data_IF_895697564223
#
_entry.id   IF_895697564223
#
_cell.length_a   1.000
_cell.length_b   1.000
_cell.length_c   1.000
_cell.angle_alpha   90.00
_cell.angle_beta   90.00
_cell.angle_gamma   90.00
#
_symmetry.space_group_name_H-M   'P 1'
#
loop_
_entity.id
_entity.type
_entity.pdbx_description
1 polymer ?
#
# COMPACT_ATOMS: atom_id res chain seq x y z
N UNK A 1 37.86 -199.82 27.52
CA UNK A 1 37.08 -200.60 27.75
C UNK A 1 36.92 -201.52 26.54
N UNK A 2 36.50 -202.88 26.49
CA UNK A 2 36.40 -204.21 26.95
C UNK A 2 35.65 -205.19 26.15
N UNK A 3 36.24 -206.45 26.29
CA UNK A 3 35.66 -207.75 25.56
C UNK A 3 36.10 -207.40 24.05
N UNK A 4 36.17 -208.93 23.12
CA UNK A 4 35.81 -210.52 23.77
C UNK A 4 36.21 -210.86 22.53
N UNK A 5 36.34 -212.07 22.15
CA UNK A 5 36.95 -213.01 22.65
C UNK A 5 37.00 -214.52 22.00
N UNK A 6 37.63 -215.48 21.51
CA UNK A 6 37.83 -216.90 20.71
C UNK A 6 37.34 -217.04 19.38
N UNK A 7 38.18 -218.32 18.76
CA UNK A 7 38.69 -219.28 18.89
C UNK A 7 39.15 -219.62 17.38
N UNK A 8 40.04 -220.73 16.73
CA UNK A 8 40.00 -222.09 17.90
C UNK A 8 41.35 -223.17 16.60
N UNK A 9 41.71 -223.94 17.18
CA UNK A 9 42.69 -225.15 16.46
C UNK A 9 42.55 -225.64 15.22
N UNK A 10 43.68 -225.81 14.64
CA UNK A 10 43.96 -227.34 14.79
C UNK A 10 45.43 -227.53 13.98
N UNK A 11 46.02 -228.25 15.07
CA UNK A 11 47.54 -229.47 14.64
C UNK A 11 48.68 -229.07 14.37
N UNK A 12 49.73 -228.84 15.06
CA UNK A 12 50.85 -229.39 14.80
C UNK A 12 52.44 -228.81 15.18
N UNK A 13 53.29 -229.57 16.01
CA UNK A 13 54.35 -229.75 16.42
C UNK A 13 54.97 -228.12 17.44
N UNK A 14 56.24 -228.36 18.32
CA UNK A 14 56.53 -227.78 19.10
C UNK A 14 57.82 -226.39 18.70
N UNK A 15 57.65 -224.99 19.44
CA UNK A 15 58.89 -224.99 19.96
C UNK A 15 58.96 -223.80 20.69
N UNK A 16 59.71 -223.26 21.65
CA UNK A 16 60.38 -222.34 22.75
C UNK A 16 59.08 -220.90 22.55
N UNK A 17 58.69 -220.33 23.42
CA UNK A 17 58.06 -219.05 23.58
C UNK A 17 58.65 -218.32 24.39
N UNK A 18 59.60 -217.24 25.10
CA UNK A 18 59.78 -216.32 26.10
C UNK A 18 60.64 -215.01 25.42
N UNK A 19 60.32 -214.80 24.15
CA UNK A 19 60.84 -213.59 23.31
C UNK A 19 59.28 -212.73 23.29
N UNK A 20 58.11 -213.16 23.57
CA UNK A 20 57.22 -212.63 23.01
C UNK A 20 56.68 -211.57 24.16
N UNK A 21 56.92 -211.80 25.70
CA UNK A 21 56.61 -210.52 26.66
C UNK A 21 57.56 -209.01 26.56
N UNK A 22 58.91 -209.58 25.99
CA UNK A 22 59.79 -208.61 26.17
C UNK A 22 59.09 -207.56 24.92
N UNK A 23 58.62 -208.15 23.45
CA UNK A 23 58.20 -207.31 22.86
C UNK A 23 57.06 -206.53 22.91
N UNK A 24 56.14 -207.27 24.17
CA UNK A 24 54.70 -206.31 24.41
C UNK A 24 55.06 -205.17 25.37
N UNK A 25 56.56 -205.46 26.15
CA UNK A 25 56.76 -203.89 27.51
C UNK A 25 57.56 -203.02 25.82
N UNK A 26 58.12 -202.95 25.17
CA UNK A 26 58.54 -202.24 24.47
C UNK A 26 57.47 -201.45 23.68
N UNK A 27 56.48 -202.07 23.36
CA UNK A 27 55.39 -201.25 22.85
C UNK A 27 54.35 -200.37 24.06
N UNK A 28 54.77 -201.03 24.72
CA UNK A 28 53.96 -200.05 25.98
C UNK A 28 54.70 -198.51 26.03
N UNK A 29 56.51 -199.07 26.76
CA UNK A 29 57.24 -197.92 26.99
C UNK A 29 57.03 -197.02 25.51
N UNK A 30 57.63 -197.29 24.51
CA UNK A 30 57.11 -196.78 22.69
C UNK A 30 55.46 -195.52 23.36
N UNK A 31 54.70 -196.43 23.43
CA UNK A 31 53.00 -195.94 23.51
C UNK A 31 53.33 -194.33 24.73
N UNK A 32 53.89 -194.61 25.57
CA UNK A 32 54.24 -194.02 26.60
C UNK A 32 55.04 -192.37 26.20
N UNK A 33 56.01 -192.93 25.70
CA UNK A 33 57.09 -192.23 24.73
C UNK A 33 56.38 -190.95 23.66
N UNK A 34 55.40 -191.72 22.74
CA UNK A 34 54.20 -191.06 21.91
C UNK A 34 53.47 -190.20 23.01
N UNK A 35 53.37 -190.63 23.79
CA UNK A 35 52.00 -189.26 24.71
C UNK A 35 52.99 -188.37 25.08
N UNK A 36 54.01 -188.36 26.25
CA UNK A 36 54.89 -187.56 26.34
C UNK A 36 55.53 -187.00 25.39
N UNK A 37 56.24 -187.11 23.89
CA UNK A 37 56.31 -186.04 23.26
C UNK A 37 55.55 -185.49 22.75
N UNK A 38 54.13 -185.68 22.36
CA UNK A 38 52.60 -185.14 22.12
C UNK A 38 52.44 -184.01 22.40
N UNK A 39 52.59 -184.32 24.04
CA UNK A 39 52.22 -183.35 25.03
C UNK A 39 52.86 -182.05 24.94
N UNK A 40 54.49 -182.56 25.32
CA UNK A 40 55.21 -182.06 25.24
C UNK A 40 55.61 -180.96 23.84
N UNK A 41 55.15 -181.68 22.69
CA UNK A 41 54.60 -180.31 21.26
C UNK A 41 53.36 -179.66 21.48
N UNK A 42 52.63 -180.35 22.27
CA UNK A 42 51.08 -179.30 22.38
C UNK A 42 51.37 -178.59 23.41
N UNK A 43 52.22 -178.45 24.15
CA UNK A 43 52.35 -177.31 25.40
C UNK A 43 53.39 -176.30 24.46
N UNK A 44 54.50 -176.98 24.19
CA UNK A 44 55.11 -175.33 23.45
C UNK A 44 54.27 -174.78 22.04
N UNK A 45 53.77 -175.60 21.14
CA UNK A 45 52.57 -175.16 20.56
C UNK A 45 51.81 -174.22 21.04
N UNK A 46 51.26 -174.79 22.48
CA UNK A 46 50.13 -173.35 23.05
C UNK A 46 51.11 -172.78 23.82
N UNK A 47 51.97 -172.46 23.90
CA UNK A 47 52.84 -171.69 24.65
C UNK A 47 52.92 -170.31 23.50
N UNK A 48 54.04 -171.08 22.32
CA UNK A 48 53.84 -170.48 21.20
C UNK A 48 52.80 -169.81 20.57
N UNK A 49 51.59 -169.88 20.78
CA UNK A 49 49.94 -169.41 20.68
C UNK A 49 49.73 -168.31 21.69
N UNK A 50 50.06 -168.40 22.78
CA UNK A 50 50.06 -167.79 23.75
C UNK A 50 50.64 -166.55 23.81
N UNK A 51 51.65 -166.87 23.40
CA UNK A 51 52.73 -165.76 23.28
C UNK A 51 52.36 -164.43 22.00
N UNK A 52 52.22 -165.32 20.81
CA UNK A 52 51.34 -164.83 19.90
C UNK A 52 50.46 -163.71 19.81
N UNK A 53 49.62 -164.50 20.67
CA UNK A 53 48.21 -163.67 21.23
C UNK A 53 48.58 -162.04 21.76
N UNK A 54 49.49 -162.68 22.95
CA UNK A 54 49.73 -161.67 23.64
C UNK A 54 50.24 -160.36 22.68
N UNK A 55 51.45 -160.31 21.90
CA UNK A 55 52.09 -159.83 20.75
C UNK A 55 50.87 -159.21 20.31
N UNK A 56 49.91 -160.02 19.75
CA UNK A 56 48.96 -159.49 18.70
C UNK A 56 47.70 -158.67 19.46
N UNK A 57 47.71 -158.45 21.05
CA UNK A 57 46.90 -157.75 21.47
C UNK A 57 47.60 -156.38 22.15
N UNK A 58 49.09 -156.84 22.67
CA UNK A 58 50.03 -155.47 22.36
C UNK A 58 50.12 -154.78 21.01
N UNK A 59 50.17 -155.22 20.29
CA UNK A 59 50.76 -154.35 19.00
C UNK A 59 49.34 -153.82 18.67
N UNK A 60 48.00 -154.34 18.50
CA UNK A 60 46.66 -153.58 18.41
C UNK A 60 46.76 -152.60 19.06
N UNK A 61 46.55 -152.50 20.73
CA UNK A 61 46.90 -151.70 21.53
C UNK A 61 47.64 -150.70 21.69
N UNK A 62 48.90 -150.92 20.89
CA UNK A 62 49.56 -149.79 20.43
C UNK A 62 49.27 -148.98 18.85
N UNK A 63 48.45 -149.58 18.23
CA UNK A 63 48.24 -149.19 16.80
C UNK A 63 46.87 -148.77 17.09
N UNK A 64 45.70 -148.89 17.90
CA UNK A 64 44.70 -147.84 18.33
C UNK A 64 45.41 -146.43 19.23
N UNK A 65 46.23 -146.38 20.28
CA UNK A 65 46.72 -145.62 20.75
C UNK A 65 47.55 -144.93 19.88
N UNK A 66 47.94 -144.97 19.28
CA UNK A 66 48.57 -144.57 17.82
C UNK A 66 47.58 -143.81 16.77
N UNK A 67 47.00 -144.30 16.29
CA UNK A 67 45.33 -144.20 15.87
C UNK A 67 45.13 -142.73 16.60
N UNK A 68 44.25 -142.93 17.53
CA UNK A 68 43.95 -141.99 18.58
C UNK A 68 44.61 -140.93 18.75
N UNK A 69 46.55 -141.01 19.19
CA UNK A 69 47.25 -139.59 18.88
C UNK A 69 46.82 -138.58 17.70
N UNK A 70 47.15 -139.55 16.57
CA UNK A 70 46.90 -138.76 15.04
C UNK A 70 45.84 -138.26 14.59
N UNK A 71 44.35 -139.15 15.32
CA UNK A 71 42.91 -138.41 15.81
C UNK A 71 42.73 -137.11 16.82
N UNK A 72 43.65 -137.04 17.72
CA UNK A 72 43.89 -135.96 18.21
C UNK A 72 44.46 -134.90 18.16
N UNK A 73 45.64 -135.20 17.12
CA UNK A 73 46.73 -134.50 16.48
C UNK A 73 45.80 -133.41 15.26
N UNK A 74 45.31 -134.60 14.47
CA UNK A 74 44.52 -133.61 13.30
C UNK A 74 43.48 -133.09 14.08
N UNK A 75 42.45 -133.37 14.96
CA UNK A 75 41.67 -132.74 15.48
C UNK A 75 41.68 -131.12 16.38
N UNK A 76 43.60 -131.43 16.57
CA UNK A 76 44.00 -130.23 17.11
C UNK A 76 44.50 -129.15 16.18
N UNK A 77 44.72 -129.79 14.81
CA UNK A 77 44.77 -128.74 13.61
C UNK A 77 43.43 -128.47 13.12
N UNK A 78 42.87 -129.37 12.90
CA UNK A 78 41.13 -128.60 12.58
C UNK A 78 40.71 -127.66 12.90
N UNK A 79 40.93 -127.84 14.77
CA UNK A 79 40.28 -126.42 15.96
C UNK A 79 40.99 -125.42 15.56
N UNK A 80 42.65 -125.39 15.43
CA UNK A 80 43.21 -124.79 15.22
C UNK A 80 43.17 -123.59 13.79
N UNK A 81 42.43 -124.43 12.49
CA UNK A 81 42.64 -123.80 11.17
C UNK A 81 41.17 -123.09 11.73
N UNK A 82 40.04 -123.69 12.50
CA UNK A 82 38.85 -123.26 12.90
C UNK A 82 39.10 -121.79 13.13
N UNK A 83 39.51 -122.03 14.71
CA UNK A 83 39.61 -120.17 15.26
C UNK A 83 40.46 -119.54 13.92
N UNK A 84 41.62 -119.81 13.38
CA UNK A 84 42.06 -118.80 12.19
C UNK A 84 41.29 -118.86 11.51
N UNK A 85 40.69 -119.07 11.16
CA UNK A 85 39.26 -118.98 9.73
C UNK A 85 37.85 -117.68 10.48
N UNK A 86 38.28 -118.53 11.75
CA UNK A 86 36.79 -117.41 12.78
C UNK A 86 37.81 -116.04 12.70
N UNK A 87 38.72 -116.33 13.30
CA UNK A 87 39.63 -114.69 13.57
C UNK A 87 40.10 -113.75 12.53
N UNK A 88 40.11 -114.52 11.15
CA UNK A 88 40.45 -114.01 9.79
C UNK A 88 39.28 -113.20 9.53
N UNK A 89 37.88 -113.85 9.63
CA UNK A 89 36.89 -113.40 9.13
C UNK A 89 36.49 -112.64 10.14
N UNK A 90 36.87 -112.58 11.38
CA UNK A 90 36.10 -111.60 12.45
C UNK A 90 36.83 -110.05 11.68
N UNK A 91 37.96 -110.23 11.47
CA UNK A 91 38.95 -108.89 11.24
C UNK A 91 38.74 -108.50 10.34
N UNK A 92 38.29 -109.44 9.12
CA UNK A 92 38.00 -108.62 7.07
C UNK A 92 36.45 -108.30 7.87
N UNK A 93 35.72 -108.35 8.71
CA UNK A 93 34.24 -107.79 8.70
C UNK A 93 34.41 -106.71 10.11
N UNK A 94 35.65 -106.24 10.27
CA UNK A 94 36.04 -105.25 11.31
C UNK A 94 36.42 -104.53 10.50
N UNK A 95 37.45 -104.77 9.05
CA UNK A 95 37.85 -103.68 8.54
C UNK A 95 37.02 -103.16 7.51
N UNK A 96 35.94 -103.59 7.13
CA UNK A 96 34.58 -103.75 6.44
C UNK A 96 33.85 -102.52 7.01
N UNK A 97 33.67 -103.12 8.73
CA UNK A 97 32.64 -102.05 9.37
C UNK A 97 33.90 -100.67 9.41
N UNK A 98 34.83 -100.64 9.36
CA UNK A 98 35.75 -99.33 9.35
C UNK A 98 35.51 -98.40 8.05
N UNK A 99 35.73 -99.19 7.03
CA UNK A 99 35.63 -98.84 5.78
C UNK A 99 34.30 -98.32 5.50
N UNK A 100 33.22 -98.95 5.91
CA UNK A 100 31.87 -98.63 5.90
C UNK A 100 31.45 -97.09 6.54
N UNK A 101 31.97 -97.12 7.53
CA UNK A 101 31.65 -96.19 8.62
C UNK A 101 33.01 -94.70 7.79
N UNK A 102 34.14 -94.85 7.55
CA UNK A 102 34.36 -94.08 6.97
C UNK A 102 34.22 -93.17 5.63
N UNK A 103 33.33 -94.56 4.85
CA UNK A 103 32.45 -93.88 3.62
C UNK A 103 31.40 -93.11 4.19
N UNK A 104 30.60 -93.49 5.10
CA UNK A 104 29.26 -93.15 5.73
C UNK A 104 29.89 -91.53 6.62
N UNK A 105 31.30 -91.37 7.14
CA UNK A 105 31.58 -89.69 7.32
C UNK A 105 32.08 -88.82 6.29
N UNK A 106 32.65 -89.92 5.02
CA UNK A 106 32.79 -88.75 3.81
C UNK A 106 31.77 -88.39 3.23
N UNK A 107 30.62 -89.16 3.17
CA UNK A 107 29.24 -89.26 2.79
C UNK A 107 28.34 -88.00 3.33
N UNK A 108 28.37 -88.17 4.70
CA UNK A 108 28.39 -87.13 5.48
C UNK A 108 28.82 -85.38 5.44
N UNK A 109 30.10 -85.30 5.15
CA UNK A 109 30.87 -84.35 5.26
C UNK A 109 31.01 -83.82 3.56
N UNK A 110 30.46 -84.98 2.58
CA UNK A 110 30.28 -84.29 1.33
C UNK A 110 28.78 -83.62 1.61
N UNK A 111 27.66 -84.44 1.85
CA UNK A 111 26.27 -83.33 2.03
C UNK A 111 26.34 -82.30 2.80
N UNK A 112 27.06 -81.95 3.97
CA UNK A 112 27.46 -80.67 4.84
C UNK A 112 28.16 -79.82 3.96
N UNK A 113 29.01 -80.14 2.95
CA UNK A 113 30.03 -79.13 2.22
C UNK A 113 28.79 -78.68 1.25
N UNK A 114 28.28 -79.10 0.28
CA UNK A 114 27.34 -78.96 -0.65
C UNK A 114 25.88 -78.28 -0.17
N UNK A 115 25.63 -78.28 1.27
CA UNK A 115 24.41 -77.83 1.76
C UNK A 115 24.95 -76.79 2.25
N UNK A 116 26.20 -76.43 2.85
CA UNK A 116 26.61 -74.95 3.28
C UNK A 116 26.60 -74.21 1.98
N UNK A 117 27.54 -74.65 0.53
CA UNK A 117 27.47 -73.71 -0.88
C UNK A 117 26.32 -73.42 -1.16
N UNK A 118 25.30 -74.65 -1.26
CA UNK A 118 23.83 -74.07 -1.13
C UNK A 118 23.12 -73.26 -0.72
N UNK A 119 23.80 -72.71 0.77
CA UNK A 119 23.35 -72.00 1.61
C UNK A 119 23.44 -70.32 1.46
N UNK A 120 25.15 -70.73 1.04
CA UNK A 120 25.94 -69.13 0.92
C UNK A 120 25.08 -69.05 -1.03
N UNK A 121 25.37 -70.02 -1.59
CA UNK A 121 24.34 -69.19 -3.08
C UNK A 121 23.38 -68.81 -3.04
N UNK A 122 22.18 -69.48 -1.84
CA UNK A 122 20.73 -68.80 -1.67
C UNK A 122 20.70 -67.06 -1.09
N UNK A 123 21.77 -66.98 -0.20
CA UNK A 123 22.29 -65.75 0.71
C UNK A 123 22.63 -65.00 -0.39
N UNK A 124 23.58 -65.24 -1.12
CA UNK A 124 24.22 -63.89 -2.42
C UNK A 124 23.28 -63.80 -2.87
N UNK A 125 22.45 -64.81 -3.82
CA UNK A 125 21.05 -64.51 -4.54
C UNK A 125 19.95 -63.46 -3.71
N UNK A 126 19.68 -63.84 -2.78
CA UNK A 126 18.62 -63.02 -1.86
C UNK A 126 19.14 -61.91 -1.50
N UNK A 127 20.96 -61.86 -1.42
CA UNK A 127 21.43 -59.90 -1.08
C UNK A 127 21.67 -59.36 -2.56
N UNK A 128 21.94 -60.34 -3.72
CA UNK A 128 21.75 -59.74 -4.75
C UNK A 128 20.32 -59.03 -5.29
N UNK A 129 19.31 -60.07 -5.22
CA UNK A 129 17.99 -59.01 -5.19
C UNK A 129 17.77 -57.83 -4.39
N UNK A 130 18.16 -58.18 -3.37
CA UNK A 130 17.99 -56.79 -2.50
C UNK A 130 18.25 -55.69 -3.07
N UNK A 131 20.01 -55.62 -3.43
CA UNK A 131 20.67 -54.24 -3.93
C UNK A 131 19.71 -54.17 -4.76
N UNK A 132 18.85 -55.05 -6.00
CA UNK A 132 18.62 -54.58 -6.63
C UNK A 132 17.51 -54.07 -7.04
N UNK A 133 16.09 -54.33 -5.81
CA UNK A 133 14.99 -53.98 -5.16
C UNK A 133 15.37 -53.00 -4.61
N UNK A 134 16.30 -52.82 -4.08
CA UNK A 134 16.69 -51.23 -3.27
C UNK A 134 17.23 -50.12 -4.60
N UNK A 135 17.94 -50.35 -5.31
CA UNK A 135 18.12 -49.66 -6.96
C UNK A 135 17.08 -49.46 -7.15
N UNK A 136 15.63 -50.17 -7.96
CA UNK A 136 15.04 -49.64 -8.38
C UNK A 136 13.71 -48.48 -7.54
N UNK A 137 14.14 -48.83 -6.07
CA UNK A 137 13.35 -48.25 -5.05
C UNK A 137 13.66 -46.58 -5.01
N UNK A 138 15.25 -46.58 -5.35
CA UNK A 138 15.72 -44.99 -5.49
C UNK A 138 15.97 -44.66 -7.16
N UNK A 139 15.68 -45.09 -7.78
CA UNK A 139 14.95 -44.77 -9.22
C UNK A 139 14.06 -44.09 -9.22
N UNK A 140 12.95 -44.93 -8.64
CA UNK A 140 11.13 -44.53 -8.26
C UNK A 140 11.62 -43.08 -7.35
N UNK A 141 12.25 -43.05 -6.55
CA UNK A 141 12.50 -42.06 -5.69
C UNK A 141 12.55 -40.82 -6.36
N UNK A 142 13.72 -40.98 -6.83
CA UNK A 142 14.29 -39.98 -7.63
C UNK A 142 13.12 -39.39 -9.16
N UNK A 143 12.58 -40.09 -9.35
CA UNK A 143 11.18 -39.74 -10.35
C UNK A 143 10.15 -38.85 -9.77
N UNK A 144 10.10 -39.72 -8.24
CA UNK A 144 8.86 -38.93 -7.45
C UNK A 144 9.31 -37.41 -7.02
N UNK A 145 10.69 -37.41 -7.17
CA UNK A 145 11.08 -36.14 -6.73
C UNK A 145 11.11 -34.96 -8.01
N UNK A 146 11.37 -35.45 -8.97
CA UNK A 146 11.79 -34.52 -10.14
C UNK A 146 10.07 -34.40 -10.73
N UNK A 147 9.09 -35.37 -10.92
CA UNK A 147 7.60 -34.51 -11.02
C UNK A 147 7.36 -34.01 -9.82
N UNK A 148 7.84 -34.10 -8.55
CA UNK A 148 7.37 -33.14 -8.03
C UNK A 148 7.53 -31.24 -7.96
N UNK A 149 8.94 -31.32 -8.41
CA UNK A 149 9.77 -30.25 -8.87
C UNK A 149 9.18 -29.30 -10.28
N UNK A 150 9.03 -30.20 -11.10
CA UNK A 150 8.03 -30.06 -12.15
C UNK A 150 7.01 -29.24 -11.30
N UNK A 151 6.07 -30.13 -11.13
CA UNK A 151 4.68 -29.62 -10.82
C UNK A 151 4.66 -28.55 -10.01
N UNK A 152 5.66 -28.13 -8.68
CA UNK A 152 5.97 -26.96 -8.11
C UNK A 152 6.50 -25.99 -8.54
N UNK A 153 7.12 -26.33 -10.43
CA UNK A 153 7.66 -25.03 -11.45
C UNK A 153 6.69 -24.41 -12.16
N UNK A 154 5.86 -25.90 -12.79
CA UNK A 154 4.54 -25.14 -13.42
C UNK A 154 3.88 -24.36 -12.39
N UNK A 155 3.11 -24.93 -11.48
CA UNK A 155 1.95 -23.95 -10.15
C UNK A 155 3.24 -22.64 -10.18
N UNK A 156 3.94 -22.24 -9.81
CA UNK A 156 4.83 -21.03 -9.45
C UNK A 156 4.60 -20.00 -11.21
N UNK A 157 4.92 -20.70 -11.90
CA UNK A 157 4.85 -20.07 -13.13
C UNK A 157 3.54 -19.76 -13.49
N UNK A 158 2.30 -20.45 -13.40
CA UNK A 158 1.32 -19.75 -13.85
C UNK A 158 0.68 -18.80 -12.63
N UNK A 159 1.07 -18.96 -11.11
CA UNK A 159 0.98 -17.87 -10.16
C UNK A 159 1.63 -16.85 -10.53
N UNK A 160 2.86 -16.62 -11.29
CA UNK A 160 3.49 -15.37 -11.65
C UNK A 160 3.12 -14.53 -12.92
N UNK A 161 2.03 -15.48 -13.66
CA UNK A 161 1.65 -14.88 -15.05
C UNK A 161 -0.32 -14.73 -14.56
N UNK A 162 -0.46 -15.09 -13.44
CA UNK A 162 -1.56 -14.53 -13.17
C UNK A 162 -1.73 -13.25 -12.40
N UNK A 163 -0.70 -12.77 -11.58
CA UNK A 163 0.34 -11.51 -10.90
C UNK A 163 0.47 -10.42 -11.89
N UNK A 164 0.96 -11.11 -12.93
CA UNK A 164 1.33 -10.01 -14.09
C UNK A 164 -0.22 -9.76 -14.92
N UNK A 165 -1.22 -10.38 -15.28
CA UNK A 165 -2.69 -10.18 -15.30
C UNK A 165 -3.43 -9.65 -14.94
N UNK A 166 -3.35 -9.42 -12.92
CA UNK A 166 -3.93 -8.73 -12.01
C UNK A 166 -3.18 -7.30 -12.35
N UNK A 167 -1.91 -7.11 -12.57
CA UNK A 167 -1.65 -5.67 -12.77
C UNK A 167 -1.55 -4.91 -14.16
N UNK A 168 -1.78 -5.95 -14.83
CA UNK A 168 -2.34 -4.92 -16.18
C UNK A 168 -3.65 -5.35 -16.24
N UNK A 169 -4.27 -5.32 -15.42
CA UNK A 169 -6.08 -5.16 -15.20
C UNK A 169 -6.02 -3.66 -14.38
N UNK A 170 -5.21 -4.08 -13.56
CA UNK A 170 -5.68 -2.62 -12.55
C UNK A 170 -4.71 -1.24 -13.05
N UNK A 171 -3.82 -1.09 -13.49
CA UNK A 171 -2.96 -0.33 -14.74
C UNK A 171 -4.26 0.15 -15.76
N UNK A 172 -4.75 -0.92 -16.60
CA UNK A 172 -5.86 -0.69 -17.40
C UNK A 172 -6.93 0.31 -17.19
N UNK A 173 -7.21 -0.23 -15.50
CA UNK A 173 -8.85 0.67 -14.91
C UNK A 173 -8.66 1.57 -14.17
N UNK A 174 -7.15 1.59 -13.45
CA UNK A 174 -6.53 3.63 -13.36
C UNK A 174 -6.48 4.07 -14.40
N UNK A 175 -6.14 3.93 -15.60
CA UNK A 175 -5.97 4.78 -16.71
C UNK A 175 -7.13 5.27 -17.25
N UNK A 176 -7.82 4.08 -17.33
CA UNK A 176 -9.76 4.35 -17.64
C UNK A 176 -9.80 5.38 -16.87
N UNK A 177 -9.90 5.62 -15.73
CA UNK A 177 -10.64 5.79 -14.42
C UNK A 177 -10.02 7.79 -14.45
N UNK A 178 -8.89 7.19 -14.97
CA UNK A 178 -7.95 9.07 -15.04
C UNK A 178 -8.40 9.46 -16.44
N UNK A 179 -8.51 8.66 -17.36
CA UNK A 179 -9.30 9.99 -18.15
C UNK A 179 -10.34 10.01 -18.52
N UNK A 180 -11.47 9.28 -17.71
CA UNK A 180 -12.68 10.07 -17.15
C UNK A 180 -12.48 11.41 -16.65
N UNK A 181 -11.79 11.13 -15.29
CA UNK A 181 -11.39 12.45 -14.36
C UNK A 181 -10.91 13.87 -15.27
N UNK A 182 -9.88 13.57 -16.13
CA UNK A 182 -9.67 14.84 -17.50
C UNK A 182 -10.91 14.85 -17.46
N UNK A 183 -11.64 14.30 -18.52
CA UNK A 183 -12.66 14.56 -19.25
C UNK A 183 -14.03 15.08 -18.25
N UNK A 184 -14.04 14.78 -17.37
CA UNK A 184 -14.97 16.24 -16.39
C UNK A 184 -14.08 17.23 -16.08
N UNK A 185 -12.94 17.15 -16.35
CA UNK A 185 -11.90 18.13 -15.91
C UNK A 185 -12.17 19.54 -16.84
N UNK A 186 -12.05 18.73 -17.98
CA UNK A 186 -12.10 19.82 -19.48
C UNK A 186 -13.72 20.13 -19.10
N UNK A 187 -15.00 19.64 -18.80
CA UNK A 187 -16.20 20.21 -19.20
C UNK A 187 -16.66 20.86 -17.85
N UNK A 188 -15.78 20.69 -16.92
CA UNK A 188 -16.27 22.18 -15.82
C UNK A 188 -15.45 23.05 -16.25
N UNK A 189 -14.41 23.14 -17.21
CA UNK A 189 -13.69 24.57 -17.66
C UNK A 189 -14.57 25.11 -18.49
N UNK A 190 -14.85 24.43 -19.54
CA UNK A 190 -15.85 24.61 -20.68
C UNK A 190 -16.73 25.40 -19.99
N UNK A 191 -17.59 24.85 -18.88
CA UNK A 191 -18.89 25.41 -18.32
C UNK A 191 -18.76 26.60 -18.06
N UNK A 192 -17.35 26.82 -16.97
CA UNK A 192 -17.19 27.93 -16.28
C UNK A 192 -16.96 28.77 -17.60
N UNK A 193 -15.90 28.78 -18.32
CA UNK A 193 -15.93 29.78 -19.66
C UNK A 193 -17.22 30.04 -20.15
N UNK A 194 -18.18 29.30 -20.59
CA UNK A 194 -19.33 29.85 -21.11
C UNK A 194 -20.12 30.81 -19.93
N UNK A 195 -19.74 30.45 -18.69
CA UNK A 195 -20.46 31.48 -17.25
C UNK A 195 -20.20 32.38 -17.27
N UNK A 196 -18.75 32.59 -17.63
CA UNK A 196 -17.75 34.05 -17.53
C UNK A 196 -18.24 34.83 -18.67
N UNK A 197 -18.10 34.01 -20.20
CA UNK A 197 -18.83 34.91 -21.63
C UNK A 197 -20.42 35.66 -21.33
N UNK A 198 -20.99 34.40 -20.47
CA UNK A 198 -22.81 35.03 -20.77
C UNK A 198 -22.32 36.68 -19.18
N UNK A 199 -21.89 36.14 -18.61
CA UNK A 199 -21.67 37.61 -17.39
C UNK A 199 -21.06 39.01 -18.10
N UNK A 200 -20.09 38.46 -18.77
CA UNK A 200 -19.92 39.37 -19.64
C UNK A 200 -20.84 40.11 -20.63
N UNK A 201 -21.10 39.31 -21.17
CA UNK A 201 -22.36 39.43 -22.30
C UNK A 201 -23.03 40.68 -21.16
N UNK A 202 -23.48 40.52 -19.96
CA UNK A 202 -24.78 40.94 -19.50
C UNK A 202 -24.12 42.10 -18.54
N UNK A 203 -23.00 42.25 -18.29
CA UNK A 203 -22.31 43.43 -17.72
C UNK A 203 -21.74 44.69 -19.22
N UNK A 204 -21.80 43.94 -20.16
CA UNK A 204 -21.47 45.02 -21.45
C UNK A 204 -23.04 45.85 -21.57
N UNK A 205 -24.31 44.75 -21.84
CA UNK A 205 -25.94 45.07 -21.62
C UNK A 205 -25.85 46.15 -20.88
N UNK A 206 -25.73 46.04 -19.32
CA UNK A 206 -25.84 46.99 -18.60
C UNK A 206 -24.94 48.23 -18.86
N UNK A 207 -24.24 48.10 -19.05
CA UNK A 207 -22.77 48.91 -19.34
C UNK A 207 -24.04 50.35 -20.44
N UNK A 208 -24.21 49.48 -21.38
CA UNK A 208 -25.19 50.69 -22.61
C UNK A 208 -26.13 51.13 -21.86
N UNK A 209 -26.83 50.51 -21.08
CA UNK A 209 -28.12 50.71 -20.70
C UNK A 209 -27.90 52.08 -19.49
N UNK A 210 -26.70 51.59 -19.21
CA UNK A 210 -26.18 53.29 -18.16
C UNK A 210 -25.69 54.12 -19.08
N UNK A 211 -24.64 54.04 -20.43
CA UNK A 211 -24.25 55.25 -21.17
C UNK A 211 -25.72 55.27 -21.65
N UNK A 212 -26.90 55.00 -21.96
CA UNK A 212 -28.18 55.13 -22.56
C UNK A 212 -28.79 56.57 -21.83
N UNK A 213 -28.87 55.89 -20.67
CA UNK A 213 -29.62 56.73 -19.74
C UNK A 213 -28.74 57.43 -19.13
N UNK A 214 -27.35 57.47 -18.99
CA UNK A 214 -26.72 59.04 -18.77
C UNK A 214 -26.84 60.00 -19.87
N UNK A 215 -26.85 60.00 -20.92
CA UNK A 215 -26.62 60.67 -22.00
C UNK A 215 -28.15 61.39 -22.07
N UNK A 216 -29.32 60.23 -21.82
CA UNK A 216 -30.67 60.94 -21.64
C UNK A 216 -30.88 61.79 -20.49
N UNK A 217 -30.60 61.48 -18.89
CA UNK A 217 -30.48 63.01 -18.49
C UNK A 217 -29.84 63.93 -18.24
N UNK A 218 -28.83 64.28 -19.31
CA UNK A 218 -27.84 64.88 -19.49
C UNK A 218 -28.64 65.75 -20.32
N UNK A 219 -29.30 65.17 -21.66
CA UNK A 219 -29.73 65.66 -22.61
C UNK A 219 -31.65 66.44 -21.87
N UNK A 220 -31.92 65.85 -21.03
CA UNK A 220 -33.47 66.81 -20.29
C UNK A 220 -32.52 67.91 -19.27
N UNK A 221 -32.07 67.31 -18.52
CA UNK A 221 -31.01 68.57 -17.76
C UNK A 221 -30.61 69.53 -18.55
N UNK A 222 -29.91 69.28 -20.21
CA UNK A 222 -30.17 70.90 -20.73
C UNK A 222 -31.08 71.72 -21.40
N UNK A 223 -32.10 70.66 -21.52
CA UNK A 223 -33.43 71.10 -22.02
C UNK A 223 -33.73 72.65 -20.45
N UNK A 224 -33.80 72.21 -19.83
CA UNK A 224 -33.95 72.37 -18.13
C UNK A 224 -33.50 73.54 -18.04
N UNK A 225 -32.24 73.60 -18.31
CA UNK A 225 -31.13 74.91 -18.31
C UNK A 225 -31.36 75.58 -19.07
N UNK A 226 -31.52 75.57 -20.24
CA UNK A 226 -31.96 76.33 -21.44
C UNK A 226 -33.23 77.02 -21.13
N UNK A 227 -34.23 76.64 -20.22
CA UNK A 227 -35.50 77.03 -20.22
C UNK A 227 -35.16 78.13 -19.01
N UNK A 228 -34.54 77.69 -17.88
CA UNK A 228 -34.17 78.50 -17.32
C UNK A 228 -33.07 79.38 -17.54
N UNK A 229 -32.24 79.38 -19.03
CA UNK A 229 -31.56 80.32 -19.44
C UNK A 229 -32.60 81.40 -20.05
N UNK A 230 -33.05 80.92 -20.66
CA UNK A 230 -34.27 82.10 -21.43
C UNK A 230 -35.35 83.08 -20.46
N UNK A 231 -35.68 82.53 -19.25
CA UNK A 231 -36.34 83.09 -18.44
C UNK A 231 -35.34 84.34 -17.80
N UNK A 232 -33.95 83.35 -17.71
CA UNK A 232 -33.17 84.68 -17.13
C UNK A 232 -32.80 86.16 -17.73
N UNK A 233 -33.11 85.82 -19.36
CA UNK A 233 -32.81 86.74 -20.30
C UNK A 233 -33.82 87.74 -20.24
N UNK A 234 -34.92 87.25 -20.02
CA UNK A 234 -36.54 88.22 -20.21
C UNK A 234 -36.42 89.01 -18.99
N UNK A 235 -36.31 88.00 -17.98
CA UNK A 235 -36.34 89.09 -16.15
C UNK A 235 -34.94 90.24 -16.86
N UNK A 236 -33.82 90.02 -17.01
CA UNK A 236 -33.03 90.92 -16.89
C UNK A 236 -32.85 92.30 -18.46
N UNK A 237 -33.80 91.88 -19.04
CA UNK A 237 -34.38 92.76 -20.46
C UNK A 237 -35.22 93.76 -19.52
N UNK A 238 -36.54 92.91 -18.90
CA UNK A 238 -37.48 94.13 -17.79
C UNK A 238 -36.80 94.52 -17.16
N UNK A 239 -35.79 94.21 -16.39
CA UNK A 239 -35.39 95.09 -15.21
C UNK A 239 -34.77 96.15 -15.63
N UNK A 240 -34.33 96.20 -16.94
CA UNK A 240 -33.31 96.93 -17.92
C UNK A 240 -34.17 98.10 -18.28
N UNK A 241 -35.34 97.88 -18.58
CA UNK A 241 -36.35 98.92 -19.29
C UNK A 241 -36.97 99.70 -18.05
N UNK A 242 -37.75 97.92 -16.63
CA UNK A 242 -38.22 99.11 -15.39
C UNK A 242 -36.88 100.40 -15.15
N UNK A 243 -35.80 100.19 -15.34
CA UNK A 243 -34.75 101.36 -14.69
C UNK A 243 -34.72 102.77 -16.10
N UNK A 244 -34.46 102.20 -17.35
CA UNK A 244 -34.72 103.14 -18.23
C UNK A 244 -35.69 103.88 -18.17
N UNK A 245 -37.34 103.22 -17.40
CA UNK A 245 -38.31 104.53 -17.76
C UNK A 245 -38.50 104.92 -16.05
N UNK A 246 -37.77 104.51 -15.15
CA UNK A 246 -37.95 105.18 -13.38
C UNK A 246 -36.33 106.64 -14.36
N UNK A 247 -35.62 106.51 -15.09
CA UNK A 247 -34.60 107.30 -15.10
C UNK A 247 -35.22 108.76 -16.00
N UNK A 248 -36.25 108.63 -16.22
CA UNK A 248 -36.82 109.62 -17.41
C UNK A 248 -37.51 110.65 -16.70
N UNK A 249 -38.00 111.03 -15.33
CA UNK A 249 -38.86 111.72 -14.66
C UNK A 249 -38.25 112.95 -13.92
N UNK A 250 -36.97 112.47 -14.04
CA UNK A 250 -36.12 113.63 -13.57
C UNK A 250 -35.46 114.99 -13.87
N UNK A 251 -36.53 115.87 -14.19
CA UNK A 251 -35.84 117.01 -15.36
C UNK A 251 -36.97 118.35 -14.65
N UNK A 252 -36.55 118.92 -13.25
CA UNK A 252 -36.66 119.96 -12.81
C UNK A 252 -36.29 121.02 -13.06
N UNK A 253 -36.64 121.38 -14.25
CA UNK A 253 -36.26 123.05 -14.72
C UNK A 253 -34.68 123.16 -14.99
N UNK A 254 -34.17 124.00 -16.04
CA UNK A 254 -32.53 123.79 -16.88
C UNK A 254 -31.49 124.14 -15.68
N UNK A 255 -31.98 124.94 -14.66
CA UNK A 255 -30.75 125.44 -13.51
C UNK A 255 -30.79 124.85 -12.58
N UNK A 256 -31.43 123.15 -12.14
CA UNK A 256 -31.35 122.64 -11.48
C UNK A 256 -30.78 120.87 -11.67
N UNK A 257 -30.09 120.78 -10.81
CA UNK A 257 -30.06 119.30 -11.39
C UNK A 257 -29.69 118.43 -10.21
N UNK A 258 -30.32 116.93 -10.25
CA UNK A 258 -29.77 115.67 -9.00
C UNK A 258 -29.36 114.83 -9.50
N UNK A 259 -28.57 114.50 -8.08
CA UNK A 259 -27.91 112.84 -8.51
C UNK A 259 -27.60 112.01 -7.37
N UNK A 260 -28.52 111.17 -7.71
CA UNK A 260 -28.42 110.36 -6.42
C UNK A 260 -29.26 111.41 -5.13
N UNK A 261 -28.91 111.29 -4.09
CA UNK A 261 -29.06 111.87 -2.62
C UNK A 261 -28.82 113.25 -2.68
N UNK A 262 -28.28 114.29 -3.80
CA UNK A 262 -28.55 115.45 -3.52
C UNK A 262 -28.50 116.32 -5.55
N UNK A 263 -29.23 117.48 -4.73
CA UNK A 263 -29.21 118.47 -5.93
C UNK A 263 -29.02 119.80 -5.87
N UNK A 264 -28.01 120.30 -7.09
CA UNK A 264 -27.35 121.16 -7.19
C UNK A 264 -27.99 121.95 -8.15
N UNK A 265 -28.28 123.59 -7.65
CA UNK A 265 -28.83 124.32 -8.48
C UNK A 265 -28.51 126.06 -8.79
N UNK A 266 -28.17 126.48 -9.67
CA UNK A 266 -27.46 127.62 -10.15
C UNK A 266 -28.08 128.70 -10.58
N UNK A 267 -28.02 130.17 -10.22
CA UNK A 267 -28.27 131.20 -10.89
C UNK A 267 -27.89 132.34 -10.71
N UNK A 268 -28.33 133.42 -10.91
CA UNK A 268 -27.64 135.22 -10.82
C UNK A 268 -28.71 135.25 -9.92
N UNK A 269 -28.15 136.32 -9.22
CA UNK A 269 -29.03 137.28 -8.46
C UNK A 269 -28.11 138.91 -8.53
N UNK A 270 -29.57 139.18 -8.52
CA UNK A 270 -28.98 141.02 -8.28
C UNK A 270 -30.18 141.27 -7.82
N UNK A 271 -29.27 142.44 -6.35
CA UNK A 271 -30.21 143.27 -6.01
C UNK A 271 -29.51 144.55 -5.75
N UNK A 272 -30.00 145.31 -6.37
CA UNK A 272 -29.11 146.49 -7.11
C UNK A 272 -28.82 147.86 -5.68
N UNK A 273 -29.91 147.42 -4.60
CA UNK A 273 -30.09 148.05 -3.02
C UNK A 273 -29.15 148.04 -2.24
N UNK A 274 -28.39 147.37 -3.02
CA UNK A 274 -27.33 146.62 -1.86
C UNK A 274 -25.93 146.04 -2.41
N UNK A 275 -26.18 147.19 -3.79
CA UNK A 275 -25.26 146.26 -4.67
C UNK A 275 -24.80 144.64 -4.80
N UNK A 276 -25.72 144.00 -4.85
CA UNK A 276 -25.41 142.55 -5.13
C UNK A 276 -25.68 142.49 -6.61
N UNK A 277 -24.69 141.74 -6.98
CA UNK A 277 -24.64 141.07 -8.22
C UNK A 277 -23.94 139.81 -8.45
N UNK A 278 -24.20 138.93 -8.22
CA UNK A 278 -23.62 137.17 -7.76
C UNK A 278 -24.00 136.17 -8.47
N UNK A 279 -23.48 135.09 -8.44
CA UNK A 279 -24.16 133.54 -9.33
C UNK A 279 -24.16 133.04 -7.51
N UNK A 280 -25.35 132.73 -7.32
CA UNK A 280 -25.38 131.51 -6.30
C UNK A 280 -25.47 130.39 -6.70
N UNK A 281 -24.70 129.46 -6.43
CA UNK A 281 -24.72 128.14 -6.27
C UNK A 281 -25.75 127.37 -4.78
N UNK A 282 -26.82 126.47 -5.00
CA UNK A 282 -27.57 125.89 -3.99
C UNK A 282 -27.03 124.62 -4.15
N UNK A 283 -26.59 123.83 -3.10
CA UNK A 283 -26.40 122.41 -3.03
C UNK A 283 -27.57 121.97 -1.72
N UNK A 284 -27.88 120.52 -2.11
CA UNK A 284 -28.70 120.43 -0.97
C UNK A 284 -28.59 118.73 -0.80
N UNK A 285 -27.78 117.92 0.12
CA UNK A 285 -28.10 116.67 0.02
C UNK A 285 -28.63 116.23 1.16
N UNK A 286 -29.56 115.06 1.02
CA UNK A 286 -30.44 114.07 2.08
C UNK A 286 -29.39 113.40 2.87
N UNK A 287 -29.43 113.32 3.81
CA UNK A 287 -28.53 112.52 4.85
C UNK A 287 -29.70 111.19 5.54
N UNK A 288 -29.37 110.13 4.56
CA UNK A 288 -29.72 109.04 5.45
C UNK A 288 -30.09 109.14 6.73
N UNK A 289 -28.88 108.45 7.35
CA UNK A 289 -28.99 108.26 8.70
C UNK A 289 -29.22 109.54 10.08
N UNK A 290 -29.51 110.49 9.15
CA UNK A 290 -29.58 111.59 9.90
C UNK A 290 -30.88 112.32 10.36
N UNK A 291 -31.66 111.84 9.50
CA UNK A 291 -32.90 112.52 9.88
C UNK A 291 -33.21 114.13 9.13
N UNK A 292 -32.06 114.09 8.42
CA UNK A 292 -31.66 115.75 7.88
C UNK A 292 -31.37 115.64 6.73
N UNK A 293 -30.69 117.09 6.17
CA UNK A 293 -30.45 117.62 4.82
C UNK A 293 -28.67 118.47 5.00
N UNK A 294 -28.02 117.92 4.26
CA UNK A 294 -26.96 119.04 4.11
C UNK A 294 -26.62 120.26 3.10
N UNK A 295 -26.67 121.34 3.61
CA UNK A 295 -26.98 122.19 2.83
C UNK A 295 -25.88 123.36 2.48
N UNK A 296 -24.97 123.39 1.39
CA UNK A 296 -24.25 124.14 0.67
C UNK A 296 -24.84 125.73 0.09
N UNK A 297 -24.18 126.85 0.62
CA UNK A 297 -24.68 128.02 -0.38
C UNK A 297 -23.43 128.69 -0.31
N UNK A 298 -23.09 129.01 -1.73
CA UNK A 298 -22.35 130.25 -2.09
C UNK A 298 -22.81 131.33 -3.03
N UNK A 299 -22.19 132.20 -2.66
CA UNK A 299 -22.01 133.83 -3.41
C UNK A 299 -20.83 134.20 -4.60
N UNK A 300 -20.78 133.41 -5.66
CA UNK A 300 -19.68 133.49 -6.50
C UNK A 300 -18.97 131.55 -5.82
N UNK A 301 -17.95 131.72 -5.12
CA UNK A 301 -17.02 130.93 -4.88
C UNK A 301 -17.46 130.89 -2.85
N UNK A 302 -17.46 131.96 -2.48
CA UNK A 302 -17.81 132.53 -0.94
C UNK A 302 -18.79 131.82 -0.56
N UNK A 303 -18.39 130.92 0.55
CA UNK A 303 -19.53 129.87 1.00
C UNK A 303 -20.06 131.17 2.22
N UNK A 304 -21.72 131.19 2.29
CA UNK A 304 -22.07 131.88 3.01
C UNK A 304 -22.85 131.00 4.18
N UNK A 305 -23.45 129.83 4.10
CA UNK A 305 -23.73 128.84 4.55
C UNK A 305 -23.13 127.73 4.25
N UNK A 306 -23.15 126.67 5.11
CA UNK A 306 -22.59 125.52 5.41
C UNK A 306 -23.03 124.99 6.37
N UNK A 307 -24.28 124.12 6.68
CA UNK A 307 -25.05 123.88 7.37
C UNK A 307 -25.68 122.34 7.63
N UNK A 308 -25.94 121.20 8.48
CA UNK A 308 -26.69 120.41 8.41
C UNK A 308 -28.33 121.21 9.43
N UNK A 309 -29.25 120.53 8.84
CA UNK A 309 -30.44 121.05 8.98
C UNK A 309 -31.54 119.62 8.94
N UNK A 310 -32.38 119.58 9.97
CA UNK A 310 -33.76 118.69 10.47
C UNK A 310 -34.59 119.07 9.11
N UNK A 311 -35.23 118.01 8.34
CA UNK A 311 -35.95 117.61 7.55
C UNK A 311 -37.86 118.59 7.98
N UNK A 312 -37.33 118.41 9.10
CA UNK A 312 -39.06 119.11 9.56
C UNK A 312 -38.83 120.79 10.32
N UNK A 313 -39.62 121.57 9.10
CA UNK A 313 -39.26 123.02 9.40
C UNK A 313 -38.17 123.42 10.30
N UNK A 314 -37.24 123.48 9.31
CA UNK A 314 -36.16 124.28 10.13
C UNK A 314 -35.98 125.75 10.02
N UNK A 315 -35.52 126.39 11.24
CA UNK A 315 -35.76 128.12 10.19
C UNK A 315 -34.88 128.24 9.94
N UNK A 316 -35.21 130.11 9.36
CA UNK A 316 -34.34 130.75 8.19
C UNK A 316 -33.01 130.69 8.66
N UNK A 317 -32.37 130.21 7.82
CA UNK A 317 -30.90 130.84 7.95
C UNK A 317 -30.25 132.27 7.51
N UNK A 318 -30.00 133.08 8.61
CA UNK A 318 -29.43 134.39 8.55
C UNK A 318 -27.93 134.63 8.65
N UNK A 319 -27.58 135.51 7.88
CA UNK A 319 -26.49 135.89 7.60
C UNK A 319 -25.44 137.51 7.24
N UNK A 320 -24.99 137.93 8.42
CA UNK A 320 -24.39 139.35 7.36
C UNK A 320 -23.69 139.26 6.15
N UNK A 321 -23.82 139.79 5.21
CA UNK A 321 -23.37 139.77 4.21
C UNK A 321 -22.22 141.28 4.10
N UNK A 322 -21.42 141.66 5.41
CA UNK A 322 -20.82 142.36 5.41
C UNK A 322 -19.54 142.66 4.11
N UNK A 323 -19.40 141.93 3.55
CA UNK A 323 -18.58 142.20 2.23
C UNK A 323 -19.08 142.65 0.97
N UNK A 324 -20.11 142.52 0.99
CA UNK A 324 -20.93 143.38 -0.31
C UNK A 324 -21.73 144.84 0.05
N UNK A 325 -22.32 145.01 1.29
CA UNK A 325 -22.42 146.27 1.97
C UNK A 325 -22.65 145.84 3.61
N UNK A 326 -22.25 147.07 4.18
CA UNK A 326 -21.82 146.90 5.56
C UNK A 326 -22.86 146.63 6.57
N UNK A 327 -23.71 146.88 6.28
CA UNK A 327 -25.37 146.28 6.79
C UNK A 327 -26.54 145.62 6.43
N UNK A 328 -25.86 144.94 5.23
CA UNK A 328 -26.54 143.60 4.20
C UNK A 328 -26.62 142.59 4.70
N UNK A 329 -27.54 141.77 5.12
CA UNK A 329 -28.16 140.43 5.57
C UNK A 329 -29.13 139.61 4.62
N UNK A 330 -28.18 138.21 4.55
CA UNK A 330 -29.03 137.44 3.26
C UNK A 330 -29.51 136.07 4.20
N UNK A 331 -30.52 136.18 4.38
CA UNK A 331 -31.62 134.99 4.94
C UNK A 331 -32.09 133.84 3.58
N UNK A 332 -31.87 132.59 4.59
CA UNK A 332 -32.37 131.76 3.33
C UNK A 332 -33.54 130.56 3.93
N UNK A 333 -34.56 130.50 3.44
CA UNK A 333 -36.02 129.75 3.44
C UNK A 333 -35.80 128.53 2.97
N UNK A 334 -36.26 127.78 3.84
CA UNK A 334 -36.55 126.24 3.50
C UNK A 334 -38.38 126.22 3.85
N UNK A 335 -39.26 126.27 2.65
CA UNK A 335 -40.66 125.80 2.80
C UNK A 335 -40.90 124.91 2.14
N UNK A 336 -42.06 124.80 2.43
CA UNK A 336 -42.89 123.20 2.13
C UNK A 336 -41.98 121.80 2.12
N UNK A 337 -41.26 121.92 3.18
CA UNK A 337 -40.82 120.50 3.72
C UNK A 337 -40.96 118.92 3.90
N UNK A 338 -41.17 117.98 3.00
CA UNK A 338 -42.22 117.05 3.14
C UNK A 338 -41.13 115.84 3.12
N UNK A 339 -41.75 114.77 3.58
CA UNK A 339 -41.11 113.17 3.39
C UNK A 339 -42.09 112.26 2.84
N UNK A 340 -42.38 111.77 1.47
CA UNK A 340 -43.59 111.10 1.48
C UNK A 340 -42.81 110.01 0.29
N UNK A 341 -43.84 108.89 0.19
CA UNK A 341 -43.59 107.91 -1.33
C UNK A 341 -42.20 107.82 -1.47
N UNK A 342 -41.09 107.60 -0.43
CA UNK A 342 -39.56 107.61 -0.69
C UNK A 342 -38.71 108.98 -1.33
N UNK A 343 -39.43 109.99 -0.98
CA UNK A 343 -39.25 111.17 -1.70
C UNK A 343 -38.91 112.16 -0.76
N UNK A 344 -37.32 113.07 -0.19
CA UNK A 344 -37.64 114.24 0.32
C UNK A 344 -37.90 115.44 -0.93
N UNK A 345 -38.85 116.30 -0.50
CA UNK A 345 -39.29 117.64 -1.13
C UNK A 345 -39.15 118.57 -0.36
N UNK A 346 -38.91 119.76 -1.02
CA UNK A 346 -38.69 121.04 -0.09
C UNK A 346 -38.60 122.30 -1.82
N UNK A 347 -38.76 123.22 -0.97
CA UNK A 347 -38.67 124.82 -1.25
C UNK A 347 -37.70 125.39 -1.21
N UNK A 348 -36.67 126.54 -1.59
CA UNK A 348 -35.56 127.31 -1.03
C UNK A 348 -36.23 128.56 -1.43
N UNK A 349 -36.10 129.70 -0.95
CA UNK A 349 -36.28 131.22 -1.02
C UNK A 349 -35.02 131.73 -0.38
N UNK A 350 -34.61 133.11 -0.89
CA UNK A 350 -33.58 133.43 -0.36
C UNK A 350 -34.31 135.23 -0.29
N UNK A 351 -33.97 135.57 0.60
CA UNK A 351 -34.35 136.85 1.00
C UNK A 351 -33.26 137.67 1.84
N UNK A 352 -32.67 138.91 0.96
CA UNK A 352 -31.83 140.22 0.80
C UNK A 352 -32.05 141.44 0.87
N UNK A 353 -31.64 141.82 1.83
CA UNK A 353 -31.85 142.81 2.44
C UNK A 353 -31.00 144.09 3.23
N UNK A 354 -31.15 145.07 3.84
CA UNK A 354 -30.77 145.72 4.87
C UNK A 354 -31.76 146.46 5.18
N UNK A 355 -32.12 146.73 6.83
CA UNK A 355 -32.89 147.66 8.11
C UNK A 355 -34.23 147.80 8.03
N UNK A 356 -34.39 148.06 6.78
CA UNK A 356 -36.26 148.63 6.05
C UNK A 356 -36.43 148.36 4.76
N UNK A 357 -35.57 147.97 4.00
CA UNK A 357 -35.88 147.27 2.54
C UNK A 357 -35.07 145.80 2.03
N UNK A 358 -36.04 144.77 1.71
CA UNK A 358 -35.82 143.21 1.74
C UNK A 358 -36.59 142.72 0.61
N UNK A 359 -35.72 142.17 -0.18
CA UNK A 359 -36.03 141.11 -1.44
C UNK A 359 -36.23 140.18 -1.24
N UNK A 360 -37.05 139.49 -1.76
CA UNK A 360 -37.65 137.74 -1.61
C UNK A 360 -37.12 137.06 -2.99
N UNK A 361 -36.44 135.92 -3.06
CA UNK A 361 -35.74 135.05 -4.95
C UNK A 361 -36.34 133.88 -4.39
N UNK A 362 -37.08 133.28 -4.87
CA UNK A 362 -37.72 131.96 -4.98
C UNK A 362 -36.46 131.49 -6.02
N UNK A 363 -35.74 130.35 -5.56
CA UNK A 363 -34.34 129.71 -5.99
C UNK A 363 -35.23 128.52 -6.47
N UNK A 364 -36.35 128.08 -6.64
CA UNK A 364 -37.18 127.00 -6.34
C UNK A 364 -37.14 125.48 -6.13
N UNK A 365 -37.86 124.49 -6.25
CA UNK A 365 -37.83 123.31 -5.41
C UNK A 365 -36.97 122.12 -5.81
N UNK A 366 -36.40 120.97 -4.90
CA UNK A 366 -35.80 119.72 -5.20
C UNK A 366 -37.03 119.19 -4.50
N UNK A 367 -36.58 117.75 -5.69
CA UNK A 367 -37.08 116.33 -4.77
C UNK A 367 -36.20 115.36 -4.76
N UNK A 368 -36.00 114.55 -3.97
CA UNK A 368 -34.51 113.74 -3.82
C UNK A 368 -35.24 112.39 -3.29
N UNK A 369 -34.79 111.51 -4.14
CA UNK A 369 -35.04 110.11 -3.85
C UNK A 369 -34.26 109.81 -2.97
N UNK A 370 -34.76 109.03 -2.00
CA UNK A 370 -34.54 108.62 -0.73
C UNK A 370 -34.42 106.97 -0.83
N UNK A 371 -34.67 106.32 -1.85
CA UNK A 371 -34.41 104.83 -2.17
C UNK A 371 -33.17 104.75 -2.99
N UNK A 372 -32.13 103.90 -2.92
CA UNK A 372 -31.31 103.29 -3.39
C UNK A 372 -30.23 102.75 -2.20
N UNK A 373 -31.24 101.18 -1.43
CA UNK A 373 -30.11 100.58 -0.97
C UNK A 373 -30.99 99.16 -0.68
N UNK A 374 -30.91 98.58 -1.50
CA UNK A 374 -31.43 97.08 -1.51
C UNK A 374 -30.43 96.82 -2.80
#
# INVERSE_FOLDING_TARGET
>A
MNKLILWMTVFGICIKSSQSLDLLKALTDVEEILKENTTEAENEMLNTIKDVVESVKENTAIAEREFVKELSEVGGIVKESAIKAETEIVDDFNKVGEVVKENALEAEFFFVTVLNEAGEIVKENAIEAEKEFVKELNEVGEIVKENAIEAETEMVQDFNKFGETIKENAIKAETEFVKELNAVGEIVKENAIEAETEMIEDINNVEEIVKENAIKAEKELVKELNYVGEIVKENAIKAKEDIEEFMKDWRLNEDCSCQYYTCGCYMHLEVPQISLNKTVRLSVTYLVDEFGFEFLFTLDETIIFDKKLSVKNPPSLCSDISFVHPEAVLCIIFHDLDYKDNHFTGCVAVEAGHQLIDETFELGCFNIPTIFLL
#
